data_IF_995175732251
#
_entry.id   IF_995175732251
#
_cell.length_a   1.000
_cell.length_b   1.000
_cell.length_c   1.000
_cell.angle_alpha   90.00
_cell.angle_beta   90.00
_cell.angle_gamma   90.00
#
_symmetry.space_group_name_H-M   'P 1'
#
loop_
_entity.id
_entity.type
_entity.pdbx_description
1 polymer ?
#
# COMPACT_ATOMS: atom_id res chain seq x y z
N UNK A 1 -28.97 10.40 -22.15
CA UNK A 1 -27.98 10.43 -21.04
C UNK A 1 -27.74 10.36 -19.99
N UNK A 2 -28.08 9.49 -19.11
CA UNK A 2 -28.10 9.85 -17.38
C UNK A 2 -27.04 9.11 -16.72
N UNK A 3 -26.33 10.26 -15.94
CA UNK A 3 -25.30 9.18 -15.26
C UNK A 3 -26.14 8.34 -14.49
N UNK A 4 -24.96 7.24 -14.38
CA UNK A 4 -25.33 6.03 -13.67
C UNK A 4 -25.28 5.67 -12.07
N UNK A 5 -26.34 5.57 -11.32
CA UNK A 5 -26.40 5.74 -10.04
C UNK A 5 -25.89 4.80 -9.59
N UNK A 6 -24.55 5.25 -8.62
CA UNK A 6 -23.35 4.03 -8.61
C UNK A 6 -24.67 3.30 -6.65
N UNK A 7 -24.55 2.40 -6.62
CA UNK A 7 -24.94 2.03 -5.89
C UNK A 7 -24.66 1.69 -4.40
N UNK A 8 -25.23 1.84 -3.63
CA UNK A 8 -25.61 2.70 -1.98
C UNK A 8 -24.38 1.92 -1.09
N UNK A 9 -23.90 0.67 -1.91
CA UNK A 9 -23.25 -0.29 -0.79
C UNK A 9 -21.42 -0.06 -1.26
N UNK A 10 -21.69 0.94 -2.20
CA UNK A 10 -20.30 1.68 -2.27
C UNK A 10 -19.65 2.77 -0.85
N UNK A 11 -20.55 2.55 0.24
CA UNK A 11 -19.89 3.43 1.40
C UNK A 11 -19.05 2.52 2.23
N UNK A 12 -17.78 3.06 2.28
CA UNK A 12 -16.88 3.21 3.50
C UNK A 12 -15.69 1.91 3.31
N UNK A 13 -15.32 2.05 2.05
CA UNK A 13 -14.27 1.46 2.11
C UNK A 13 -12.90 2.00 1.61
N UNK A 14 -12.89 3.66 1.49
CA UNK A 14 -12.01 4.45 1.46
C UNK A 14 -11.06 4.94 2.45
N UNK A 15 -9.84 4.81 2.31
CA UNK A 15 -9.26 6.17 3.43
C UNK A 15 -10.09 7.43 3.27
N UNK A 16 -10.68 7.49 4.29
CA UNK A 16 -11.36 9.23 4.25
C UNK A 16 -10.25 10.47 4.22
N UNK A 17 -9.40 10.28 4.89
CA UNK A 17 -7.94 10.99 4.57
C UNK A 17 -6.50 10.39 4.50
N UNK A 18 -5.76 10.73 4.50
CA UNK A 18 -4.46 11.27 4.49
C UNK A 18 -3.68 10.06 6.46
N UNK A 19 -4.71 10.40 7.02
CA UNK A 19 -3.96 9.86 8.32
C UNK A 19 -4.43 7.93 8.06
N UNK A 20 -3.06 7.36 8.77
CA UNK A 20 -3.18 5.63 8.40
C UNK A 20 -3.30 5.06 8.81
N UNK A 21 -4.29 4.09 9.03
CA UNK A 21 -5.15 3.20 9.89
C UNK A 21 -4.63 2.18 9.52
N UNK A 22 -4.20 0.88 10.32
CA UNK A 22 -3.63 -0.42 10.44
C UNK A 22 -4.96 -1.47 10.24
N UNK A 23 -5.46 -1.73 9.28
CA UNK A 23 -6.27 -2.88 8.95
C UNK A 23 -5.75 -4.58 8.50
N UNK A 24 -6.57 -4.97 8.39
CA UNK A 24 -6.13 -6.58 7.67
C UNK A 24 -6.90 -6.66 6.31
N UNK A 25 -5.69 -6.62 4.99
CA UNK A 25 -6.51 -7.42 3.90
C UNK A 25 -6.95 -8.16 3.57
N UNK A 26 -8.49 -7.58 2.47
CA UNK A 26 -8.92 -8.53 2.98
C UNK A 26 -9.09 -9.78 2.06
N UNK A 27 -8.45 -10.18 0.99
CA UNK A 27 -7.40 -10.99 0.43
C UNK A 27 -6.77 -12.12 0.95
N UNK A 28 -5.51 -11.92 1.73
CA UNK A 28 -5.10 -12.37 2.29
C UNK A 28 -5.00 -12.46 3.40
N UNK A 29 -5.70 -11.70 4.43
CA UNK A 29 -5.69 -11.70 5.81
C UNK A 29 -4.62 -10.81 6.66
N UNK A 30 -3.02 -10.78 5.88
CA UNK A 30 -1.82 -10.05 6.24
C UNK A 30 -2.33 -8.45 6.74
N UNK A 31 -1.39 -8.38 7.99
CA UNK A 31 -1.79 -6.61 8.25
C UNK A 31 -1.39 -5.68 7.05
N UNK A 32 -2.01 -4.36 7.18
CA UNK A 32 -1.39 -3.50 5.64
C UNK A 32 -1.91 -1.79 6.84
N UNK A 33 -1.11 -0.98 6.25
CA UNK A 33 -1.24 0.28 6.57
C UNK A 33 -2.48 0.96 5.41
N UNK A 34 -3.11 1.41 5.29
CA UNK A 34 -4.00 1.99 4.62
C UNK A 34 -3.95 3.76 4.94
N UNK A 35 -4.04 4.48 3.66
CA UNK A 35 -4.19 5.79 3.68
C UNK A 35 -4.10 6.32 2.20
N UNK A 36 -5.25 7.91 2.30
CA UNK A 36 -4.90 8.53 1.02
C UNK A 36 -3.03 8.94 1.38
N UNK A 37 -2.62 8.78 -0.28
CA UNK A 37 -1.48 9.58 -0.21
C UNK A 37 -0.85 10.36 -1.39
N UNK A 38 -0.54 11.25 -1.66
CA UNK A 38 -0.58 12.74 -2.93
C UNK A 38 -1.20 13.78 -2.19
N UNK A 39 -1.18 15.07 -2.51
CA UNK A 39 -1.89 16.45 -2.56
C UNK A 39 -3.15 16.73 -2.79
N UNK A 40 -2.95 16.66 -4.11
CA UNK A 40 -4.06 16.84 -5.44
C UNK A 40 -4.67 16.12 -6.13
N UNK A 41 -4.37 14.55 -6.34
CA UNK A 41 -4.93 13.59 -6.88
C UNK A 41 -4.64 12.24 -6.04
N UNK A 42 -4.79 12.39 -4.64
CA UNK A 42 -4.92 11.19 -4.13
C UNK A 42 -5.00 9.61 -3.90
N UNK A 43 -4.45 8.93 -4.32
CA UNK A 43 -4.18 7.49 -4.47
C UNK A 43 -4.82 6.42 -2.95
N UNK A 44 -5.28 5.88 -3.01
CA UNK A 44 -5.32 5.05 -2.27
C UNK A 44 -4.17 3.77 -1.66
N UNK A 45 -3.55 4.22 -0.63
CA UNK A 45 -2.41 3.06 -0.34
C UNK A 45 -2.97 2.24 0.39
N UNK A 46 -2.39 1.07 0.09
CA UNK A 46 -2.08 -0.08 1.09
C UNK A 46 -0.74 -0.30 1.15
N UNK A 47 0.13 -0.41 2.26
CA UNK A 47 1.28 -0.90 2.15
C UNK A 47 1.33 -1.84 3.25
N UNK A 48 2.46 -2.67 3.46
CA UNK A 48 3.19 -3.36 3.87
C UNK A 48 3.31 -2.87 5.78
N UNK A 49 3.09 -3.36 6.41
CA UNK A 49 3.60 -2.30 7.75
C UNK A 49 5.22 -2.74 8.17
N UNK A 50 5.99 -3.67 7.62
CA UNK A 50 7.37 -3.67 7.56
C UNK A 50 8.12 -2.78 6.78
N UNK A 51 9.10 -2.27 7.89
CA UNK A 51 9.87 -1.16 7.02
C UNK A 51 11.05 -2.06 6.14
N UNK A 52 11.33 -1.59 5.36
CA UNK A 52 12.54 -2.04 4.23
C UNK A 52 13.52 -1.31 4.52
N UNK A 53 14.87 -2.06 4.01
CA UNK A 53 16.34 -1.39 4.44
C UNK A 53 16.39 -1.23 2.60
N UNK A 54 17.55 -0.64 2.07
CA UNK A 54 17.86 -0.44 0.86
C UNK A 54 17.71 -1.64 -0.13
N UNK A 55 18.48 -2.73 0.06
CA UNK A 55 18.51 -3.44 -0.70
C UNK A 55 17.21 -3.89 -1.37
N UNK A 56 15.99 -4.12 0.16
CA UNK A 56 14.62 -5.10 -0.34
C UNK A 56 13.69 -3.82 -0.94
N UNK A 57 13.92 -2.50 -0.72
CA UNK A 57 13.68 -1.23 -1.73
C UNK A 57 13.97 -1.64 -3.32
N UNK A 58 15.27 -1.51 -3.88
CA UNK A 58 15.40 -1.75 -5.11
C UNK A 58 14.63 -2.75 -5.15
N UNK A 59 14.79 -4.02 -4.71
CA UNK A 59 14.11 -5.28 -5.19
C UNK A 59 12.34 -5.01 -5.74
N UNK A 60 12.22 -4.35 -4.19
CA UNK A 60 10.74 -4.31 -4.54
C UNK A 60 10.19 -3.02 -5.47
N UNK A 61 11.19 -2.13 -6.18
CA UNK A 61 11.11 -1.11 -6.88
C UNK A 61 10.93 -1.76 -8.40
N UNK A 62 12.23 -2.96 -8.68
CA UNK A 62 12.45 -3.28 -9.77
C UNK A 62 11.05 -4.49 -10.13
N UNK A 63 10.27 -4.88 -9.35
CA UNK A 63 9.24 -5.96 -9.34
C UNK A 63 7.74 -5.11 -9.43
N UNK A 64 8.38 -3.76 -10.14
CA UNK A 64 7.49 -2.42 -10.11
C UNK A 64 6.17 -1.76 -9.25
N UNK A 65 6.67 -2.59 -7.46
CA UNK A 65 6.26 -1.61 -6.51
C UNK A 65 6.11 -0.61 -5.88
N UNK A 66 5.10 0.29 -5.66
CA UNK A 66 5.47 1.53 -5.00
C UNK A 66 6.06 1.38 -3.69
N UNK A 67 6.94 2.11 -3.13
CA UNK A 67 7.27 2.36 -2.01
C UNK A 67 6.86 3.80 -1.21
N UNK A 68 7.03 4.52 -0.14
CA UNK A 68 6.27 5.37 0.28
C UNK A 68 7.16 5.37 1.77
N UNK A 69 7.09 6.82 2.18
CA UNK A 69 7.96 6.91 3.29
C UNK A 69 6.96 7.22 4.33
N UNK A 70 6.70 6.51 5.45
CA UNK A 70 5.99 6.29 6.82
C UNK A 70 6.46 6.99 7.93
N UNK A 71 6.44 8.02 8.07
CA UNK A 71 6.83 9.53 8.55
C UNK A 71 5.59 9.39 10.08
N UNK A 72 6.52 8.53 11.08
CA UNK A 72 6.15 8.37 12.17
C UNK A 72 6.52 9.70 13.16
N UNK A 73 6.28 10.50 14.30
CA UNK A 73 6.70 11.66 14.93
C UNK A 73 5.61 11.72 16.13
N UNK A 74 6.53 11.61 17.43
CA UNK A 74 5.53 11.60 18.82
C UNK A 74 4.07 12.45 19.05
N UNK A 75 3.77 13.90 18.49
CA UNK A 75 2.77 14.62 18.36
C UNK A 75 1.99 14.25 16.82
N UNK A 76 2.15 13.89 16.00
CA UNK A 76 1.45 13.82 15.11
C UNK A 76 0.74 12.30 14.13
N UNK A 77 -0.32 12.40 13.97
CA UNK A 77 -0.75 11.13 13.72
C UNK A 77 0.12 10.84 12.28
N UNK A 78 0.51 9.25 12.32
CA UNK A 78 1.67 8.86 10.76
C UNK A 78 1.01 9.04 9.96
N UNK A 79 1.74 9.09 8.84
CA UNK A 79 1.46 9.66 7.28
C UNK A 79 2.81 8.62 6.72
N UNK A 80 1.67 8.47 5.28
CA UNK A 80 2.00 7.62 4.51
C UNK A 80 2.46 8.84 3.41
N UNK A 81 3.84 8.94 2.64
CA UNK A 81 3.78 10.32 1.57
C UNK A 81 4.94 9.13 0.68
N UNK A 82 4.88 9.57 -0.54
CA UNK A 82 5.05 9.15 -1.83
C UNK A 82 6.05 8.84 -1.97
N UNK A 83 6.94 7.96 -1.88
CA UNK A 83 8.80 7.89 -2.20
C UNK A 83 9.03 8.27 -4.05
N UNK A 84 9.02 9.57 -4.50
CA UNK A 84 9.07 10.03 -5.19
C UNK A 84 10.47 9.96 -5.56
N UNK A 85 11.25 10.32 -7.27
CA UNK A 85 12.62 10.22 -7.24
C UNK A 85 13.08 11.53 -6.37
N UNK A 86 12.82 11.93 -6.36
CA UNK A 86 13.61 13.74 -5.58
C UNK A 86 13.83 13.07 -4.68
N UNK A 87 13.02 12.52 -3.30
CA UNK A 87 13.13 12.06 -2.24
C UNK A 87 14.20 10.72 -2.50
N UNK A 88 14.42 10.04 -3.11
CA UNK A 88 15.07 8.48 -3.17
C UNK A 88 16.64 9.29 -3.96
N UNK A 89 16.60 10.18 -4.66
CA UNK A 89 18.18 11.20 -4.93
C UNK A 89 18.73 12.16 -3.94
N UNK A 90 18.00 12.17 -2.63
CA UNK A 90 18.02 12.98 -1.76
C UNK A 90 18.75 11.93 -0.53
N UNK A 91 19.12 10.61 -0.64
CA UNK A 91 19.59 9.48 -0.55
C UNK A 91 19.26 9.04 1.10
N UNK A 92 19.75 9.09 2.62
CA UNK A 92 19.05 7.93 3.10
C UNK A 92 17.59 8.35 3.83
N UNK A 93 16.44 7.77 3.63
CA UNK A 93 15.16 8.66 4.06
C UNK A 93 15.70 8.51 5.59
N UNK A 94 14.43 9.44 6.40
CA UNK A 94 14.98 10.19 7.74
C UNK A 94 13.44 9.56 8.20
N UNK A 95 12.68 8.61 7.38
CA UNK A 95 11.83 7.91 7.98
C UNK A 95 11.89 6.40 7.32
N UNK A 96 11.22 5.72 8.53
CA UNK A 96 10.71 4.00 7.46
C UNK A 96 10.46 4.53 5.88
N UNK A 97 11.01 3.10 5.11
CA UNK A 97 10.44 3.30 4.09
C UNK A 97 9.42 1.64 3.95
N UNK A 98 8.37 1.56 3.32
CA UNK A 98 7.80 0.72 2.99
C UNK A 98 7.33 0.48 1.76
N UNK A 99 6.77 -0.57 1.85
CA UNK A 99 6.07 -0.88 0.15
C UNK A 99 4.47 -0.98 0.07
N UNK A 100 4.15 -0.80 -1.14
CA UNK A 100 2.56 -1.40 -1.55
C UNK A 100 2.77 -2.76 -1.15
N UNK A 101 1.32 -3.11 -0.63
CA UNK A 101 0.48 -4.54 -0.40
C UNK A 101 0.36 -5.33 -1.45
N UNK A 102 1.18 -6.18 -1.86
CA UNK A 102 1.05 -7.34 -2.85
C UNK A 102 0.54 -8.68 -2.01
N UNK A 103 -0.54 -9.03 -2.24
CA UNK A 103 -1.27 -10.62 -2.12
C UNK A 103 -0.39 -11.45 -2.27
N UNK A 104 0.69 -12.10 -1.84
CA UNK A 104 0.96 -13.34 -2.33
C UNK A 104 -0.04 -14.16 -2.88
N UNK A 105 -0.18 -14.32 -4.06
CA UNK A 105 -1.39 -15.15 -4.76
C UNK A 105 -1.75 -16.27 -3.72
N UNK A 106 -3.33 -16.61 -3.83
CA UNK A 106 -3.64 -17.76 -3.17
C UNK A 106 -3.11 -19.00 -3.93
N UNK A 107 -2.21 -19.70 -3.56
CA UNK A 107 -1.44 -20.84 -3.96
C UNK A 107 -2.03 -21.83 -4.50
N UNK A 108 -2.14 -22.01 -6.11
CA UNK A 108 -2.66 -22.90 -6.63
C UNK A 108 -3.01 -24.06 -6.54
N UNK A 109 -4.43 -24.37 -6.67
CA UNK A 109 -4.63 -25.83 -6.06
C UNK A 109 -3.67 -26.37 -7.16
N UNK A 110 -3.26 -27.50 -6.32
CA UNK A 110 -2.45 -28.52 -7.20
C UNK A 110 -3.64 -29.16 -8.37
N UNK A 111 -3.16 -28.75 -9.45
CA UNK A 111 -4.00 -29.47 -10.52
C UNK A 111 -4.11 -31.15 -10.10
N UNK A 112 -4.77 -31.41 -9.44
CA UNK A 112 -4.88 -32.90 -9.83
C UNK A 112 -5.30 -33.69 -11.39
N UNK A 113 -4.21 -33.76 -11.96
CA UNK A 113 -3.92 -34.75 -13.23
C UNK A 113 -4.82 -36.01 -12.30
N UNK A 114 -5.78 -35.94 -12.89
CA UNK A 114 -6.97 -37.37 -12.71
C UNK A 114 -6.07 -38.32 -13.77
N UNK A 115 -5.55 -39.59 -12.96
CA UNK A 115 -4.88 -40.18 -14.22
C UNK A 115 -5.90 -41.19 -14.58
N UNK A 116 -6.36 -40.92 -15.85
CA UNK A 116 -7.05 -41.80 -16.85
C UNK A 116 -6.23 -43.01 -16.98
#
# INVERSE_FOLDING_TARGET
MTPEKRPAWVADRNPASDRTKLARCKSCGQQVIRALVGRTAAHQARADPAPLDPLRELLARLDGRLTYCLSIRPHLPPRLLDRTPWHIKGGKCTHYVVTDHHCPGRPAEPVQEALL
#
